data_IF_086696822206
#
_entry.id   IF_086696822206
#
_cell.length_a   1.000
_cell.length_b   1.000
_cell.length_c   1.000
_cell.angle_alpha   90.00
_cell.angle_beta   90.00
_cell.angle_gamma   90.00
#
_symmetry.space_group_name_H-M   'P 1'
#
loop_
_entity.id
_entity.type
_entity.pdbx_description
1 polymer ?
#
# COMPACT_ATOMS: atom_id res chain seq x y z
N UNK A 1 -73.97 -17.17 -57.63
CA UNK A 1 -73.49 -16.15 -58.63
C UNK A 1 -72.19 -16.21 -57.79
N UNK A 2 -70.72 -15.76 -58.59
CA UNK A 2 -70.01 -16.52 -59.51
C UNK A 2 -69.12 -16.02 -58.82
N UNK A 3 -67.73 -16.82 -59.49
CA UNK A 3 -66.32 -16.97 -59.39
C UNK A 3 -65.39 -15.40 -59.96
N UNK A 4 -64.22 -15.73 -59.09
CA UNK A 4 -63.24 -15.31 -59.52
C UNK A 4 -62.05 -15.32 -59.02
N UNK A 5 -60.49 -16.35 -59.45
CA UNK A 5 -59.46 -16.16 -58.72
C UNK A 5 -58.33 -15.46 -59.69
N UNK A 6 -57.89 -14.19 -59.48
CA UNK A 6 -56.39 -13.85 -60.21
C UNK A 6 -55.26 -13.97 -59.41
N UNK A 7 -54.51 -15.00 -60.58
CA UNK A 7 -53.17 -15.40 -59.95
C UNK A 7 -52.46 -13.91 -60.28
N UNK A 8 -51.56 -13.68 -59.18
CA UNK A 8 -50.88 -12.61 -60.19
C UNK A 8 -49.61 -13.47 -60.12
N UNK A 9 -48.80 -14.01 -61.33
CA UNK A 9 -47.31 -14.75 -61.61
C UNK A 9 -46.59 -13.65 -61.15
N UNK A 10 -45.86 -13.66 -60.01
CA UNK A 10 -44.23 -13.00 -59.37
C UNK A 10 -43.24 -13.78 -60.04
N UNK A 11 -43.30 -13.29 -61.27
CA UNK A 11 -42.07 -13.63 -62.48
C UNK A 11 -40.64 -14.30 -61.89
N UNK A 12 -40.19 -15.64 -60.91
CA UNK A 12 -39.06 -15.59 -61.06
C UNK A 12 -37.92 -15.69 -62.25
N UNK A 13 -37.86 -14.12 -62.99
CA UNK A 13 -37.03 -13.82 -63.42
C UNK A 13 -35.52 -13.85 -63.57
N UNK A 14 -35.00 -14.87 -64.10
CA UNK A 14 -33.42 -15.12 -63.82
C UNK A 14 -32.52 -13.70 -63.91
N UNK A 15 -31.92 -13.52 -62.67
CA UNK A 15 -31.28 -12.07 -63.36
C UNK A 15 -29.91 -11.76 -64.47
N UNK A 16 -30.66 -11.71 -65.00
CA UNK A 16 -29.58 -10.66 -66.37
C UNK A 16 -28.15 -10.52 -66.07
N UNK A 17 -27.12 -10.93 -66.36
CA UNK A 17 -25.46 -11.52 -66.59
C UNK A 17 -25.08 -10.32 -65.94
N UNK A 18 -25.46 -9.28 -66.58
CA UNK A 18 -24.63 -7.86 -65.92
C UNK A 18 -25.26 -7.83 -64.69
N UNK A 19 -26.46 -7.70 -64.09
CA UNK A 19 -26.67 -7.37 -63.30
C UNK A 19 -26.53 -8.25 -61.58
N UNK A 20 -26.48 -9.66 -62.08
CA UNK A 20 -25.66 -10.68 -61.39
C UNK A 20 -23.96 -9.98 -61.23
N UNK A 21 -23.31 -9.78 -62.42
CA UNK A 21 -22.08 -9.11 -62.17
C UNK A 21 -21.71 -8.14 -61.22
N UNK A 22 -22.62 -6.67 -61.47
CA UNK A 22 -22.72 -5.78 -60.83
C UNK A 22 -22.73 -5.54 -59.38
N UNK A 23 -24.21 -6.99 -58.97
CA UNK A 23 -24.24 -7.17 -57.37
C UNK A 23 -23.40 -7.92 -57.14
N UNK A 24 -22.23 -8.48 -57.41
CA UNK A 24 -21.21 -9.59 -57.40
C UNK A 24 -19.95 -8.54 -56.70
N UNK A 25 -19.70 -7.68 -57.68
CA UNK A 25 -18.84 -6.13 -57.26
C UNK A 25 -19.04 -5.76 -56.64
N UNK A 26 -20.10 -4.89 -56.10
CA UNK A 26 -21.10 -4.28 -55.06
C UNK A 26 -20.47 -5.10 -53.70
N UNK A 27 -20.64 -6.50 -53.58
CA UNK A 27 -20.63 -7.39 -52.40
C UNK A 27 -18.64 -7.36 -52.14
N UNK A 28 -18.08 -7.81 -53.46
CA UNK A 28 -16.76 -7.31 -53.14
C UNK A 28 -16.31 -6.51 -52.65
N UNK A 29 -16.78 -5.05 -53.24
CA UNK A 29 -16.40 -3.97 -52.73
C UNK A 29 -16.44 -3.64 -51.18
N UNK A 30 -18.08 -4.08 -50.17
CA UNK A 30 -18.15 -4.17 -49.13
C UNK A 30 -17.36 -4.61 -48.32
N UNK A 31 -17.10 -5.76 -48.78
CA UNK A 31 -15.80 -6.98 -48.15
C UNK A 31 -14.73 -6.80 -47.73
N UNK A 32 -14.09 -5.63 -49.36
CA UNK A 32 -12.91 -4.75 -48.84
C UNK A 32 -13.54 -3.71 -48.22
N UNK A 33 -14.07 -3.40 -47.86
CA UNK A 33 -14.30 -1.89 -46.81
C UNK A 33 -14.31 -3.05 -45.81
N UNK A 34 -15.17 -3.55 -45.20
CA UNK A 34 -15.03 -4.56 -44.08
C UNK A 34 -13.99 -4.83 -43.50
N UNK A 35 -13.27 -5.64 -44.28
CA UNK A 35 -11.83 -6.12 -43.87
C UNK A 35 -11.01 -5.02 -43.93
N UNK A 36 -10.86 -3.71 -44.47
CA UNK A 36 -9.91 -2.52 -44.25
C UNK A 36 -10.24 -2.20 -42.99
N UNK A 37 -11.73 -1.66 -42.26
CA UNK A 37 -12.09 -1.46 -41.59
C UNK A 37 -11.61 -2.21 -40.07
N UNK A 38 -11.73 -3.80 -40.45
CA UNK A 38 -11.07 -4.63 -39.45
C UNK A 38 -9.48 -4.59 -39.18
N UNK A 39 -9.09 -4.08 -39.83
CA UNK A 39 -7.28 -3.88 -40.28
C UNK A 39 -7.08 -2.90 -39.75
N UNK A 40 -7.62 -2.19 -39.55
CA UNK A 40 -7.55 -0.75 -39.04
C UNK A 40 -7.34 -0.70 -37.71
N UNK A 41 -8.81 -1.05 -37.21
CA UNK A 41 -9.20 -1.32 -35.52
C UNK A 41 -8.13 -2.41 -35.28
N UNK A 42 -7.51 -3.42 -35.41
CA UNK A 42 -6.75 -4.00 -35.02
C UNK A 42 -5.30 -3.05 -35.13
N UNK A 43 -4.83 -2.61 -36.27
CA UNK A 43 -3.58 -1.41 -35.94
C UNK A 43 -3.33 -0.51 -34.97
N UNK A 44 -5.17 0.27 -34.87
CA UNK A 44 -4.91 1.02 -33.47
C UNK A 44 -5.16 0.42 -32.60
N UNK A 45 -5.20 -0.71 -32.25
CA UNK A 45 -5.53 -1.48 -31.05
C UNK A 45 -3.79 -1.94 -30.65
N UNK A 46 -2.85 -2.31 -31.82
CA UNK A 46 -1.24 -1.96 -31.34
C UNK A 46 -1.03 -0.93 -30.84
N UNK A 47 -1.36 0.28 -31.38
CA UNK A 47 -1.12 1.40 -30.93
C UNK A 47 -1.35 1.54 -29.99
N UNK A 48 -2.51 1.76 -29.17
CA UNK A 48 -2.32 1.57 -27.60
C UNK A 48 -1.98 0.73 -26.82
N UNK A 49 -1.16 -0.68 -27.33
CA UNK A 49 -1.40 -1.38 -26.33
C UNK A 49 0.72 -0.59 -26.51
N UNK A 50 0.88 -0.21 -27.29
CA UNK A 50 2.43 0.13 -27.40
C UNK A 50 2.79 1.62 -26.59
N UNK A 51 1.50 2.48 -26.22
CA UNK A 51 1.39 3.46 -24.98
C UNK A 51 1.04 2.61 -23.83
N UNK A 52 0.43 1.74 -23.51
CA UNK A 52 0.85 1.34 -22.53
C UNK A 52 2.11 0.78 -21.37
N UNK A 53 2.65 0.60 -23.07
CA UNK A 53 4.27 -0.41 -22.40
C UNK A 53 5.11 0.94 -21.68
N UNK A 54 5.54 0.77 -20.86
CA UNK A 54 6.56 1.12 -19.88
C UNK A 54 7.87 1.41 -20.95
N UNK A 55 8.28 2.70 -21.02
CA UNK A 55 9.61 3.22 -21.96
C UNK A 55 10.56 2.20 -21.96
N UNK A 56 10.69 1.94 -20.77
CA UNK A 56 12.14 1.01 -20.75
C UNK A 56 12.03 -0.21 -21.34
N UNK A 57 10.37 -0.83 -21.29
CA UNK A 57 10.57 -2.01 -22.23
C UNK A 57 10.09 -1.51 -23.62
N UNK A 58 10.49 -0.54 -24.27
CA UNK A 58 10.53 -0.07 -25.84
C UNK A 58 12.02 -0.20 -26.47
N UNK A 59 12.19 -1.14 -27.59
CA UNK A 59 13.51 -0.68 -27.67
C UNK A 59 14.09 0.22 -28.19
N UNK A 60 15.22 0.80 -27.60
CA UNK A 60 15.51 2.17 -28.56
C UNK A 60 16.58 1.91 -29.75
N UNK A 61 16.06 2.41 -30.89
CA UNK A 61 16.94 2.44 -32.04
C UNK A 61 15.83 1.22 -33.12
N UNK A 62 15.32 0.35 -32.37
CA UNK A 62 14.71 -1.00 -33.52
C UNK A 62 13.20 -1.14 -33.97
N UNK A 63 12.70 -0.92 -35.02
CA UNK A 63 11.36 -1.39 -35.44
C UNK A 63 10.60 -2.50 -34.92
N UNK A 64 9.44 -1.90 -33.87
CA UNK A 64 8.87 -2.59 -33.22
C UNK A 64 7.46 -3.45 -34.27
N UNK A 65 7.96 -4.71 -34.13
CA UNK A 65 7.21 -5.58 -35.11
C UNK A 65 5.88 -5.84 -34.28
N UNK A 66 4.78 -6.11 -34.90
CA UNK A 66 3.46 -6.33 -33.85
C UNK A 66 3.96 -7.52 -33.53
N UNK A 67 4.50 -8.64 -33.35
CA UNK A 67 4.96 -9.83 -32.60
C UNK A 67 5.49 -9.36 -31.39
N UNK A 68 6.63 -8.39 -31.38
CA UNK A 68 7.38 -7.86 -30.48
C UNK A 68 6.36 -7.12 -29.38
N UNK A 69 5.54 -6.40 -29.91
CA UNK A 69 4.61 -5.21 -29.00
C UNK A 69 3.81 -6.41 -28.18
N UNK A 70 3.46 -7.34 -28.35
CA UNK A 70 2.20 -8.46 -28.30
C UNK A 70 3.35 -9.48 -27.36
N UNK A 71 4.79 -9.58 -27.53
CA UNK A 71 5.41 -10.63 -26.55
C UNK A 71 5.67 -9.49 -25.38
N UNK A 72 6.36 -8.22 -25.24
CA UNK A 72 6.76 -7.59 -24.25
C UNK A 72 5.28 -7.22 -23.25
N UNK A 73 3.89 -7.10 -23.95
CA UNK A 73 2.51 -7.15 -23.69
C UNK A 73 2.87 -8.25 -22.28
N UNK A 74 2.86 -9.33 -22.92
CA UNK A 74 2.26 -10.35 -22.06
C UNK A 74 3.78 -10.42 -21.16
N UNK A 75 4.87 -10.07 -20.93
CA UNK A 75 5.90 -10.09 -20.09
C UNK A 75 5.51 -9.08 -19.17
N UNK A 76 4.98 -7.95 -19.58
CA UNK A 76 4.58 -7.08 -18.60
C UNK A 76 3.41 -7.28 -17.66
N UNK A 77 2.73 -7.68 -18.57
CA UNK A 77 1.48 -8.16 -17.70
C UNK A 77 1.86 -9.32 -16.47
N UNK A 78 2.95 -10.13 -16.81
CA UNK A 78 3.41 -11.32 -15.47
C UNK A 78 4.09 -10.35 -14.20
N UNK A 79 4.80 -9.09 -15.21
CA UNK A 79 5.72 -8.09 -14.11
C UNK A 79 4.71 -7.69 -13.25
N UNK A 80 3.73 -7.42 -13.71
CA UNK A 80 2.64 -6.68 -13.56
C UNK A 80 1.95 -7.60 -12.14
N UNK A 81 1.89 -8.95 -12.66
CA UNK A 81 1.09 -9.84 -11.76
C UNK A 81 2.00 -10.35 -10.07
N UNK A 82 2.94 -10.38 -10.77
CA UNK A 82 3.65 -10.53 -9.71
C UNK A 82 4.58 -9.19 -8.86
N UNK A 83 4.48 -8.18 -9.10
CA UNK A 83 4.43 -7.08 -8.81
C UNK A 83 3.39 -6.77 -7.81
N UNK A 84 1.81 -6.88 -8.29
CA UNK A 84 0.73 -6.82 -7.09
C UNK A 84 1.27 -8.05 -6.06
N UNK A 85 1.29 -9.03 -6.02
CA UNK A 85 1.38 -10.07 -5.70
C UNK A 85 1.98 -9.75 -4.53
N UNK A 86 4.02 -9.30 -4.80
CA UNK A 86 4.53 -8.99 -3.59
C UNK A 86 4.10 -7.47 -2.85
N UNK A 87 3.54 -6.64 -3.59
CA UNK A 87 2.92 -5.55 -2.42
C UNK A 87 1.85 -6.22 -2.15
N UNK A 88 0.87 -6.98 -2.40
CA UNK A 88 -0.06 -7.32 -1.14
C UNK A 88 0.43 -8.00 -0.01
N UNK A 89 1.72 -8.83 -0.16
CA UNK A 89 2.31 -9.81 0.92
C UNK A 89 2.93 -8.56 1.83
N UNK A 90 3.76 -7.44 1.20
CA UNK A 90 4.37 -6.41 1.85
C UNK A 90 3.15 -5.63 2.66
N UNK A 91 2.02 -5.46 2.17
CA UNK A 91 0.77 -4.99 2.52
C UNK A 91 0.17 -5.65 3.90
N UNK A 92 0.07 -6.89 3.57
CA UNK A 92 -0.35 -8.02 4.76
C UNK A 92 0.65 -7.95 6.04
N UNK A 93 2.09 -7.68 5.83
CA UNK A 93 3.34 -7.82 6.93
C UNK A 93 3.00 -6.62 7.46
N UNK A 94 2.81 -5.15 6.72
CA UNK A 94 2.53 -3.82 7.31
C UNK A 94 1.21 -3.91 8.13
N UNK A 95 0.02 -4.44 7.53
CA UNK A 95 -1.19 -4.92 8.84
C UNK A 95 -1.06 -5.80 9.72
N UNK A 96 -0.16 -6.91 9.68
CA UNK A 96 -0.26 -7.87 10.63
C UNK A 96 0.95 -6.79 11.75
N UNK A 97 1.76 -6.17 11.54
CA UNK A 97 2.44 -5.28 12.32
C UNK A 97 1.76 -4.32 13.23
N UNK A 98 0.68 -3.40 12.80
CA UNK A 98 0.11 -2.47 12.74
C UNK A 98 -1.01 -3.15 14.08
N UNK A 99 -1.14 -4.80 13.65
CA UNK A 99 -2.30 -4.66 14.65
C UNK A 99 -1.44 -5.20 15.66
N UNK A 100 -0.47 -5.99 15.61
CA UNK A 100 0.95 -6.32 16.99
C UNK A 100 0.59 -5.17 18.13
N UNK A 101 1.09 -3.60 17.03
CA UNK A 101 1.39 -2.69 17.68
C UNK A 101 0.05 -2.10 18.92
N UNK A 102 -1.20 -1.86 18.02
CA UNK A 102 -2.33 -2.00 18.27
C UNK A 102 -2.58 -2.61 19.79
N UNK A 103 -2.59 -4.20 19.90
CA UNK A 103 -2.91 -5.13 20.74
C UNK A 103 -1.59 -4.79 21.93
N UNK A 104 -0.36 -4.41 21.45
CA UNK A 104 0.38 -3.49 22.44
C UNK A 104 0.13 -2.52 23.41
N UNK A 105 -0.37 -1.58 22.69
CA UNK A 105 -1.02 -0.67 23.01
C UNK A 105 -2.45 -0.39 24.24
N UNK A 106 -3.58 -1.59 23.59
CA UNK A 106 -4.48 -1.62 24.42
C UNK A 106 -4.07 -2.51 25.71
N UNK A 107 -3.12 -3.63 25.68
CA UNK A 107 -2.63 -3.99 26.68
C UNK A 107 -1.97 -2.98 27.69
N UNK A 108 -1.11 -1.97 27.72
CA UNK A 108 -0.69 -1.04 28.22
C UNK A 108 -1.45 -0.24 28.85
N UNK A 109 -2.75 -0.02 27.96
CA UNK A 109 -4.31 1.24 28.36
C UNK A 109 -4.49 0.23 29.68
N UNK A 110 -5.22 -1.01 29.72
CA UNK A 110 -5.60 -1.76 30.55
C UNK A 110 -4.72 -1.92 31.65
N UNK A 111 -3.57 -2.25 31.81
CA UNK A 111 -2.68 -2.33 33.06
C UNK A 111 -2.59 -0.47 33.37
N UNK A 112 -2.70 0.15 32.70
CA UNK A 112 -2.91 1.77 33.53
C UNK A 112 -4.51 1.91 34.11
N UNK A 113 -5.52 1.58 33.70
CA UNK A 113 -6.81 1.44 34.60
C UNK A 113 -6.22 0.08 35.57
N UNK A 114 -6.23 -0.55 35.59
CA UNK A 114 -5.40 -1.59 36.76
C UNK A 114 -4.97 -0.91 37.80
N UNK A 115 -3.77 -0.84 37.37
CA UNK A 115 -2.99 0.30 37.86
C UNK A 115 -3.35 1.29 39.11
N UNK A 116 -4.20 2.34 38.59
CA UNK A 116 -4.84 3.15 38.55
C UNK A 116 -6.28 2.69 39.38
N UNK A 117 -6.69 1.69 39.73
CA UNK A 117 -7.77 1.24 40.52
C UNK A 117 -6.99 0.67 42.08
N UNK A 118 -5.77 0.25 41.82
CA UNK A 118 -4.66 -0.11 42.76
C UNK A 118 -3.98 0.91 43.32
N UNK A 119 -4.30 2.41 43.42
CA UNK A 119 -3.48 3.70 43.89
C UNK A 119 -3.53 4.21 45.46
N UNK A 120 -3.92 3.09 45.92
CA UNK A 120 -4.19 3.07 47.57
C UNK A 120 -3.01 1.77 48.07
N UNK A 121 -2.78 1.37 47.40
CA UNK A 121 -1.76 0.26 47.60
C UNK A 121 0.06 0.60 48.12
N UNK A 122 0.38 0.33 49.34
CA UNK A 122 1.75 0.34 49.41
C UNK A 122 2.59 0.03 48.17
N UNK A 123 2.30 -0.37 47.18
CA UNK A 123 2.92 -0.76 45.90
C UNK A 123 3.13 0.35 44.77
N UNK A 124 1.59 0.80 45.05
CA UNK A 124 1.83 2.34 44.09
C UNK A 124 2.85 3.73 44.96
N UNK A 125 2.88 3.54 46.18
CA UNK A 125 3.58 4.47 46.38
C UNK A 125 5.23 4.31 46.11
N UNK A 126 5.60 2.73 46.36
CA UNK A 126 7.04 2.04 45.55
C UNK A 126 7.03 2.32 44.49
N UNK A 127 6.27 2.03 43.88
CA UNK A 127 6.37 2.63 42.04
C UNK A 127 6.44 3.82 41.93
N UNK A 128 5.79 4.57 42.70
CA UNK A 128 5.75 6.22 42.59
C UNK A 128 7.11 6.97 42.85
N UNK A 129 8.08 6.46 44.00
CA UNK A 129 9.75 6.23 44.10
C UNK A 129 10.58 6.24 43.64
N UNK A 130 10.10 4.86 42.67
CA UNK A 130 10.91 3.65 41.46
C UNK A 130 10.85 4.94 40.59
N UNK A 131 9.55 5.53 39.70
CA UNK A 131 9.77 6.85 39.22
C UNK A 131 10.05 7.76 39.20
N UNK A 132 10.47 8.05 40.34
CA UNK A 132 11.33 9.38 40.82
C UNK A 132 12.77 9.26 40.60
N UNK A 133 12.87 8.33 40.84
CA UNK A 133 14.59 7.71 41.21
C UNK A 133 15.06 7.87 39.79
N UNK A 134 13.93 6.93 38.32
CA UNK A 134 14.41 6.91 37.07
C UNK A 134 14.66 7.72 35.99
N UNK A 135 13.55 8.75 36.82
CA UNK A 135 13.12 10.40 36.17
C UNK A 135 14.90 10.81 36.06
N UNK A 136 15.22 11.03 37.42
CA UNK A 136 16.38 11.55 38.33
C UNK A 136 17.44 11.14 37.29
N UNK A 137 17.61 9.97 37.35
CA UNK A 137 18.57 9.57 36.91
C UNK A 137 18.65 9.72 35.17
N UNK A 138 17.37 9.63 34.52
CA UNK A 138 17.49 9.55 32.84
C UNK A 138 17.77 11.41 32.57
N UNK A 139 17.35 12.05 33.62
CA UNK A 139 17.66 13.78 33.21
C UNK A 139 19.18 14.18 33.56
N UNK A 140 19.29 13.34 34.54
CA UNK A 140 20.98 13.59 35.03
C UNK A 140 21.81 12.98 33.34
N UNK A 141 21.48 11.39 33.15
CA UNK A 141 22.23 11.06 31.77
C UNK A 141 21.96 11.87 30.64
N UNK A 142 20.67 12.77 30.29
CA UNK A 142 19.86 13.34 29.11
C UNK A 142 21.21 14.71 29.28
N UNK A 143 21.08 15.05 30.24
CA UNK A 143 21.99 16.58 30.24
C UNK A 143 23.65 16.26 30.04
N UNK A 144 24.24 15.33 30.98
CA UNK A 144 25.64 15.03 31.04
C UNK A 144 26.24 14.08 29.74
N UNK A 145 25.70 13.47 28.87
CA UNK A 145 26.15 12.30 28.48
C UNK A 145 26.16 12.74 26.95
N UNK A 146 27.21 12.78 26.06
CA UNK A 146 27.10 13.77 24.86
C UNK A 146 27.01 12.10 24.11
N UNK A 147 26.23 11.99 23.08
CA UNK A 147 25.56 10.79 22.12
C UNK A 147 26.14 10.85 20.82
N UNK A 148 27.14 11.89 20.58
CA UNK A 148 27.47 12.05 18.87
C UNK A 148 28.36 11.38 18.28
N UNK A 149 29.08 10.92 19.21
CA UNK A 149 30.18 9.52 18.90
C UNK A 149 30.48 8.76 19.78
N UNK A 150 31.21 7.69 19.38
CA UNK A 150 31.93 6.56 20.23
C UNK A 150 32.19 7.11 21.45
N UNK A 151 33.77 7.64 21.09
CA UNK A 151 34.69 8.47 21.89
C UNK A 151 34.08 9.45 23.21
N UNK A 152 33.12 10.37 22.47
CA UNK A 152 32.47 11.32 23.91
C UNK A 152 31.45 10.41 24.56
N UNK A 153 30.89 9.52 23.39
CA UNK A 153 30.18 8.37 24.76
C UNK A 153 30.71 7.68 26.05
N UNK A 154 32.06 6.91 25.31
CA UNK A 154 32.78 6.39 25.98
C UNK A 154 33.80 7.81 27.29
N UNK A 155 34.34 8.71 26.65
CA UNK A 155 34.32 10.14 28.12
C UNK A 155 33.45 10.45 28.91
N UNK A 156 32.78 10.73 28.56
CA UNK A 156 31.14 11.26 29.16
C UNK A 156 30.70 10.28 29.85
N UNK A 157 30.61 9.07 29.77
CA UNK A 157 29.68 8.36 30.37
C UNK A 157 30.53 7.89 31.84
N UNK A 158 31.55 7.42 31.70
CA UNK A 158 32.60 7.09 33.13
C UNK A 158 32.48 8.39 34.15
N UNK A 159 32.67 9.27 33.60
CA UNK A 159 32.51 10.60 34.08
C UNK A 159 30.66 11.00 34.96
N UNK A 160 30.11 11.30 33.91
CA UNK A 160 28.60 10.67 34.49
C UNK A 160 28.47 10.17 35.65
N UNK A 161 28.53 8.83 35.36
CA UNK A 161 28.87 7.34 36.52
C UNK A 161 29.26 8.29 37.87
N UNK A 162 30.05 8.80 37.76
CA UNK A 162 31.10 9.66 39.00
C UNK A 162 30.54 10.81 39.26
N UNK A 163 29.95 11.51 38.52
CA UNK A 163 29.44 12.80 39.27
C UNK A 163 27.68 12.20 39.52
N UNK A 164 27.00 11.45 39.29
CA UNK A 164 25.77 10.78 39.59
C UNK A 164 25.78 11.01 41.35
N UNK A 165 25.10 11.91 42.11
CA UNK A 165 25.14 12.08 43.26
C UNK A 165 24.24 10.71 43.99
N UNK A 166 24.66 10.18 43.92
CA UNK A 166 23.73 8.56 44.78
C UNK A 166 23.48 9.06 45.87
N UNK A 167 24.04 9.83 46.93
CA UNK A 167 23.82 10.56 47.96
C UNK A 167 22.45 11.19 48.31
N UNK A 168 21.79 12.15 46.76
CA UNK A 168 20.37 12.89 46.68
C UNK A 168 19.34 11.75 46.11
N UNK A 169 19.59 10.38 45.88
CA UNK A 169 18.42 9.62 45.80
C UNK A 169 17.96 8.99 46.57
N UNK A 170 18.10 8.97 47.96
CA UNK A 170 17.38 8.97 49.04
C UNK A 170 16.00 9.55 49.25
N UNK A 171 17.07 11.63 49.04
CA UNK A 171 15.99 12.30 49.20
C UNK A 171 15.15 12.83 48.12
N UNK A 172 14.86 12.20 47.04
CA UNK A 172 14.11 12.15 45.75
C UNK A 172 13.45 11.43 45.97
N UNK A 173 13.82 9.87 46.39
CA UNK A 173 12.59 8.76 46.86
C UNK A 173 11.60 9.37 47.88
N UNK A 174 12.10 10.30 49.09
CA UNK A 174 11.48 10.43 49.99
C UNK A 174 10.50 11.44 49.61
N UNK A 175 10.92 12.74 48.93
CA UNK A 175 9.65 13.59 48.38
C UNK A 175 9.10 13.08 47.95
N UNK A 176 9.13 12.18 46.72
CA UNK A 176 7.88 11.37 45.85
C UNK A 176 7.20 10.36 46.81
N UNK A 177 7.31 9.39 47.35
CA UNK A 177 6.62 9.17 48.60
C UNK A 177 5.58 10.06 49.64
N UNK A 178 5.80 11.54 49.88
CA UNK A 178 5.42 12.32 50.62
C UNK A 178 4.16 13.35 49.85
N UNK A 179 4.88 12.80 48.53
CA UNK A 179 3.69 13.87 47.66
C UNK A 179 2.34 12.57 47.19
N UNK A 180 3.09 11.55 47.36
CA UNK A 180 1.76 10.40 47.02
C UNK A 180 0.90 10.70 47.98
N UNK A 181 0.85 10.35 49.23
CA UNK A 181 0.50 10.81 50.40
C UNK A 181 -0.19 12.16 50.87
N UNK A 182 0.10 12.88 50.04
CA UNK A 182 -0.57 14.45 50.57
C UNK A 182 -1.73 14.76 49.69
N UNK A 183 -1.97 13.83 48.33
CA UNK A 183 -3.16 14.06 47.71
C UNK A 183 -4.37 12.85 48.01
N UNK A 184 -4.14 12.07 48.91
CA UNK A 184 -4.63 10.94 49.64
C UNK A 184 -5.60 11.65 50.36
N UNK A 185 -5.32 12.74 51.39
CA UNK A 185 -5.44 13.73 52.51
C UNK A 185 -6.67 14.75 52.17
N UNK A 186 -6.84 15.23 50.85
CA UNK A 186 -7.32 16.47 50.02
C UNK A 186 -8.86 15.56 49.36
N UNK A 187 -8.89 14.40 48.97
CA UNK A 187 -10.83 14.19 48.79
C UNK A 187 -11.07 13.70 49.42
#
# INVERSE_FOLDING_TARGET
>A
MDLQHGSGSSSAGTPKPQQTAEWAERRKQTHLRCEKQRREAINNGYGELKELLPENMLPVGCKQTNASILFRTCDYLKQMEDSNRTNDEKLKKKRSRLDAMQMIAQQYESMIGEASSSASSPLSVQCEMLRALLEYCFESFSTQIDVSDYESITRTLILWADRLDVQRLPAVMVEAATNSNGVSHRR
#
